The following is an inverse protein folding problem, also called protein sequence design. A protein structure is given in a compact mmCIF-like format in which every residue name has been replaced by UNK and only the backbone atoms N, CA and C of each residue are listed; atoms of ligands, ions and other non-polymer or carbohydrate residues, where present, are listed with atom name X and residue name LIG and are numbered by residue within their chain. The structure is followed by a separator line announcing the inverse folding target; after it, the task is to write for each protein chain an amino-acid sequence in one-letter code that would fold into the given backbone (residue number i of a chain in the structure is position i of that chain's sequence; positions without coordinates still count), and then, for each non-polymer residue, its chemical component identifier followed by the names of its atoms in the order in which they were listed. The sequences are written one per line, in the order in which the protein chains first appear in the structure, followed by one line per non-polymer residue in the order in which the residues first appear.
data_IF_668065271246
#
_entry.id   IF_668065271246
#
_cell.length_a   1.000
_cell.length_b   1.000
_cell.length_c   1.000
_cell.angle_alpha   90.00
_cell.angle_beta   90.00
_cell.angle_gamma   90.00
#
_symmetry.space_group_name_H-M   'P 1'
#
loop_
_entity.id
_entity.type
_entity.pdbx_description
1 polymer ?
#
# COMPACT_ATOMS: atom_id res chain seq x y z
N UNK A 1 8.61 7.35 22.45
CA UNK A 1 8.43 6.66 21.46
C UNK A 1 7.21 5.99 21.28
N UNK A 2 5.86 5.88 19.94
CA UNK A 2 5.01 5.52 19.93
C UNK A 2 5.22 3.95 19.83
N UNK A 3 3.74 3.36 20.34
CA UNK A 3 4.21 1.76 20.65
C UNK A 3 3.24 1.42 19.19
N UNK A 4 3.91 1.44 18.02
CA UNK A 4 3.29 1.22 16.66
C UNK A 4 2.00 0.17 16.76
N UNK A 5 2.70 -1.19 16.99
CA UNK A 5 1.35 -2.19 17.42
C UNK A 5 0.19 -2.12 18.41
N UNK A 6 0.84 -1.40 19.32
CA UNK A 6 -0.42 -1.50 20.49
C UNK A 6 -1.35 -0.09 19.99
N UNK A 7 -0.63 0.93 18.83
CA UNK A 7 -1.31 1.79 18.12
C UNK A 7 -2.48 1.27 17.50
N UNK A 8 -1.62 0.13 16.81
CA UNK A 8 -2.78 -0.34 15.90
C UNK A 8 -3.73 -1.33 15.99
N UNK A 9 -3.88 -1.87 17.56
CA UNK A 9 -5.02 -2.36 17.90
C UNK A 9 -5.66 -1.96 18.47
N UNK A 10 -6.12 -0.38 18.58
CA UNK A 10 -6.88 0.20 19.14
C UNK A 10 -8.09 0.31 18.26
N UNK A 11 -9.24 0.14 18.63
CA UNK A 11 -10.67 0.00 18.08
C UNK A 11 -10.90 1.59 17.97
N UNK A 12 -10.51 2.65 17.16
CA UNK A 12 -10.70 3.95 16.92
C UNK A 12 -10.18 4.10 15.55
N UNK A 13 -10.80 4.95 14.66
CA UNK A 13 -10.59 5.15 13.04
C UNK A 13 -9.31 5.63 13.32
N UNK A 14 -8.28 5.06 12.70
CA UNK A 14 -7.34 6.20 11.98
C UNK A 14 -6.98 7.51 10.96
N UNK A 15 -6.50 8.36 11.06
CA UNK A 15 -5.88 9.08 10.14
C UNK A 15 -5.44 8.16 8.93
N UNK A 16 -6.06 8.13 7.64
CA UNK A 16 -5.03 7.74 6.32
C UNK A 16 -4.55 8.36 5.06
N UNK A 17 -3.84 7.90 4.50
CA UNK A 17 -3.54 8.62 3.77
C UNK A 17 -3.16 7.40 2.78
N UNK A 18 -3.83 6.76 1.57
CA UNK A 18 -3.54 5.40 0.92
C UNK A 18 -2.83 6.45 -0.68
N UNK A 19 -1.51 5.38 -0.68
CA UNK A 19 -0.98 5.69 -2.08
C UNK A 19 -0.38 4.50 -2.73
N UNK A 20 -1.52 4.72 -3.92
CA UNK A 20 -1.82 3.54 -4.33
C UNK A 20 -1.46 3.60 -5.85
N UNK A 21 -1.10 2.69 -6.71
CA UNK A 21 -0.73 2.22 -8.26
C UNK A 21 -1.71 1.78 -8.89
N UNK A 22 -2.95 1.96 -8.66
CA UNK A 22 -4.43 1.19 -8.87
C UNK A 22 -4.19 0.36 -10.12
N UNK A 23 -3.44 1.21 -11.20
CA UNK A 23 -3.46 0.25 -12.54
C UNK A 23 -2.31 -0.73 -12.78
N UNK A 24 -1.59 -1.20 -11.64
CA UNK A 24 -0.32 -1.65 -12.00
C UNK A 24 -0.91 -3.01 -12.14
N UNK A 25 -1.67 -3.83 -11.05
CA UNK A 25 -2.23 -5.23 -10.98
C UNK A 25 -3.65 -5.00 -11.02
N UNK A 26 -4.04 -5.87 -9.63
CA UNK A 26 -5.77 -5.97 -9.68
C UNK A 26 -6.13 -6.19 -8.55
N UNK A 27 -5.01 -5.58 -6.91
CA UNK A 27 -5.35 -5.58 -5.85
C UNK A 27 -5.67 -4.49 -4.98
N UNK A 28 -4.54 -3.45 -5.73
CA UNK A 28 -5.11 -1.97 -5.18
C UNK A 28 -6.45 -1.69 -5.26
N UNK A 29 -7.61 -2.29 -6.27
CA UNK A 29 -8.77 -1.72 -6.01
C UNK A 29 -9.79 -2.52 -4.89
N UNK A 30 -9.21 -3.98 -4.50
CA UNK A 30 -9.58 -4.62 -3.23
C UNK A 30 -9.22 -3.71 -2.46
N UNK A 31 -8.16 -3.10 -2.05
CA UNK A 31 -7.26 -2.43 -0.61
C UNK A 31 -8.26 -0.68 -0.89
N UNK A 32 -8.17 -0.40 -1.67
CA UNK A 32 -9.54 1.11 -1.97
C UNK A 32 -10.38 0.72 -1.61
N UNK A 33 -11.34 -0.05 -2.07
CA UNK A 33 -12.50 -0.50 -1.38
C UNK A 33 -13.05 -0.93 -0.01
N UNK A 34 -11.80 -1.22 0.26
CA UNK A 34 -11.80 -2.11 2.31
C UNK A 34 -11.47 -1.24 2.55
N UNK A 35 -10.72 0.17 1.99
CA UNK A 35 -10.38 1.37 3.33
C UNK A 35 -11.77 2.37 3.59
N UNK A 36 -12.28 2.01 2.05
CA UNK A 36 -13.23 2.83 2.07
C UNK A 36 -14.68 2.52 2.94
N UNK A 37 -14.70 0.60 3.30
CA UNK A 37 -16.02 -0.24 3.76
C UNK A 37 -15.12 -0.50 5.24
N UNK A 38 -14.12 0.16 5.58
CA UNK A 38 -13.72 0.21 6.89
C UNK A 38 -13.42 1.26 7.87
N UNK A 39 -15.24 2.22 7.56
CA UNK A 39 -15.01 3.58 8.47
C UNK A 39 -14.76 3.34 10.00
N UNK A 40 -15.05 2.16 11.15
CA UNK A 40 -14.99 1.71 11.92
C UNK A 40 -13.11 1.93 12.23
N UNK A 41 -12.14 1.31 11.44
CA UNK A 41 -10.81 1.64 11.33
C UNK A 41 -10.35 2.66 10.85
N UNK A 42 -10.94 3.29 9.33
CA UNK A 42 -10.15 4.16 8.70
C UNK A 42 -11.17 5.45 8.31
N UNK A 43 -10.69 6.34 8.52
CA UNK A 43 -10.74 7.63 8.36
C UNK A 43 -9.86 8.41 6.99
N UNK A 44 -10.20 8.32 5.79
CA UNK A 44 -9.13 8.32 4.99
C UNK A 44 -9.19 9.90 4.47
N UNK A 45 -8.43 9.92 4.53
CA UNK A 45 -7.41 12.00 4.60
C UNK A 45 -7.53 12.39 2.94
N UNK A 46 -7.46 11.14 2.05
CA UNK A 46 -6.76 11.53 0.85
C UNK A 46 -6.23 9.81 -0.10
N UNK A 47 -6.68 10.00 -1.18
CA UNK A 47 -5.98 8.98 -2.17
C UNK A 47 -4.81 9.77 -3.06
N UNK A 48 -3.38 8.74 -3.41
CA UNK A 48 -2.52 9.75 -3.88
C UNK A 48 -1.97 8.35 -4.78
N UNK A 49 -2.33 8.88 -5.73
CA UNK A 49 -1.52 7.96 -7.53
C UNK A 49 -0.02 7.85 -7.18
N UNK A 50 0.22 6.84 -7.25
CA UNK A 50 1.73 6.42 -7.26
C UNK A 50 1.77 6.50 -9.28
N UNK A 51 3.44 6.56 -8.98
CA UNK A 51 3.60 6.22 -10.45
C UNK A 51 4.45 4.28 -10.07
N UNK A 52 3.82 3.91 -11.70
CA UNK A 52 4.47 2.82 -11.78
C UNK A 52 4.75 2.53 -13.50
N UNK A 53 5.89 1.47 -13.72
CA UNK A 53 6.35 1.64 -15.44
C UNK A 53 6.34 -0.49 -15.40
N UNK A 54 5.22 -0.48 -16.10
CA UNK A 54 5.49 -2.26 -16.30
C UNK A 54 4.66 -1.96 -17.83
N UNK A 55 4.48 -3.34 -18.21
CA UNK A 55 3.25 -3.64 -19.75
C UNK A 55 2.14 -3.01 -20.17
N UNK A 56 1.70 -2.15 -18.41
CA UNK A 56 0.52 -1.57 -18.38
C UNK A 56 0.29 -0.21 -18.76
N UNK A 57 2.20 -0.12 -18.77
CA UNK A 57 1.86 1.99 -18.99
C UNK A 57 3.07 1.96 -19.95
N UNK A 58 3.18 2.96 -20.56
CA UNK A 58 4.39 3.41 -21.07
C UNK A 58 5.50 4.48 -20.70
N UNK A 59 5.28 4.74 -19.57
CA UNK A 59 6.12 5.46 -18.38
C UNK A 59 5.70 5.32 -17.24
N UNK A 60 6.46 6.70 -16.04
CA UNK A 60 5.69 6.15 -14.87
C UNK A 60 4.79 7.18 -15.06
N UNK A 61 4.69 7.93 -15.54
CA UNK A 61 3.51 9.11 -15.64
C UNK A 61 2.34 8.99 -16.60
N UNK A 62 2.67 8.05 -17.49
CA UNK A 62 1.61 7.31 -17.87
C UNK A 62 0.56 6.59 -16.52
N UNK A 63 1.62 5.89 -15.87
CA UNK A 63 1.42 4.79 -15.27
C UNK A 63 0.42 5.09 -13.81
N UNK A 64 0.91 6.59 -13.37
CA UNK A 64 0.53 7.61 -12.26
C UNK A 64 -1.25 7.79 -12.94
N UNK A 65 -1.42 8.51 -13.82
CA UNK A 65 -2.33 8.90 -14.75
C UNK A 65 -3.30 7.51 -14.79
N UNK A 66 -2.85 6.59 -15.26
CA UNK A 66 -4.03 5.84 -15.27
C UNK A 66 -4.40 5.10 -13.74
N UNK A 67 -3.52 5.08 -12.87
CA UNK A 67 -3.60 4.68 -11.82
C UNK A 67 -4.70 6.14 -11.13
N UNK A 68 -4.48 7.34 -10.74
CA UNK A 68 -5.27 8.38 -11.08
C UNK A 68 -6.92 7.89 -11.62
N UNK A 69 -6.99 7.77 -12.44
CA UNK A 69 -8.39 7.43 -13.07
C UNK A 69 -8.80 6.39 -12.60
N UNK A 70 -8.35 5.08 -12.06
CA UNK A 70 -8.59 3.65 -11.71
C UNK A 70 -9.15 3.99 -10.25
N UNK A 71 -8.35 4.77 -9.56
CA UNK A 71 -9.06 5.52 -8.24
C UNK A 71 -10.02 6.18 -8.19
N UNK A 72 -10.50 7.19 -8.91
CA UNK A 72 -11.54 7.82 -9.01
C UNK A 72 -12.79 6.63 -9.51
N UNK A 73 -12.67 5.57 -10.47
CA UNK A 73 -13.50 4.74 -11.06
C UNK A 73 -14.07 3.63 -9.81
N UNK A 74 -12.93 3.17 -8.68
CA UNK A 74 -12.91 2.66 -7.60
C UNK A 74 -14.02 3.39 -6.77
N UNK A 75 -13.70 4.39 -6.21
CA UNK A 75 -14.44 5.24 -5.13
C UNK A 75 -15.64 5.47 -5.74
N UNK A 76 -16.06 5.70 -6.96
CA UNK A 76 -17.41 5.76 -7.84
C UNK A 76 -18.02 4.67 -7.66
N UNK A 77 -17.40 3.62 -7.52
CA UNK A 77 -18.08 2.19 -7.39
C UNK A 77 -18.77 1.88 -5.96
N UNK A 78 -17.85 1.91 -4.98
CA UNK A 78 -18.04 1.76 -3.88
C UNK A 78 -18.90 3.13 -3.00
N UNK A 79 -18.90 4.30 -3.09
CA UNK A 79 -19.64 5.48 -3.15
C UNK A 79 -20.02 6.83 -3.82
N UNK A 80 -20.70 6.67 -4.92
CA UNK A 80 -20.59 7.65 -5.87
C UNK A 80 -20.83 9.26 -5.27
N UNK A 81 -21.09 9.27 -3.87
CA UNK A 81 -21.22 10.41 -3.25
C UNK A 81 -20.19 10.81 -2.35
N UNK A 82 -19.30 10.11 -2.34
CA UNK A 82 -17.98 10.61 -1.66
C UNK A 82 -17.26 11.00 -1.70
N UNK A 83 -16.71 12.15 -1.23
CA UNK A 83 -15.78 13.68 -1.35
C UNK A 83 -14.62 13.64 -0.40
N UNK A 84 -13.72 12.51 -1.39
CA UNK A 84 -12.15 12.04 -0.45
C UNK A 84 -11.58 12.39 -1.74
N UNK A 85 -10.67 13.69 -1.41
CA UNK A 85 -9.78 14.15 -1.85
C UNK A 85 -8.39 12.94 -2.51
N UNK A 86 -8.57 13.13 -3.87
CA UNK A 86 -7.46 12.27 -4.75
C UNK A 86 -6.37 13.02 -5.76
N UNK A 87 -5.04 12.82 -5.47
CA UNK A 87 -4.03 13.40 -5.79
C UNK A 87 -3.21 12.93 -6.99
N UNK A 88 -2.91 13.57 -7.49
CA UNK A 88 -1.56 13.54 -9.32
C UNK A 88 -0.91 13.07 -8.29
N UNK A 89 -0.39 11.91 -8.40
CA UNK A 89 1.94 11.73 -7.63
C UNK A 89 2.87 12.03 -8.93
N UNK A 90 3.74 11.65 -8.38
CA UNK A 90 4.66 11.62 -9.16
C UNK A 90 4.56 11.46 -10.82
N UNK A 91 5.10 11.86 -11.61
CA UNK A 91 5.52 11.62 -13.02
C UNK A 91 6.82 10.87 -13.04
N UNK A 92 7.74 10.63 -12.33
CA UNK A 92 9.01 10.09 -12.52
C UNK A 92 9.62 9.40 -11.25
N UNK A 93 9.85 8.64 -10.88
CA UNK A 93 11.02 8.12 -9.62
C UNK A 93 12.52 9.20 -9.31
N UNK A 94 12.36 8.95 -8.12
CA UNK A 94 13.24 9.94 -7.45
C UNK A 94 14.93 9.75 -8.43
N UNK A 95 15.83 10.74 -8.55
CA UNK A 95 16.61 10.89 -9.56
C UNK A 95 18.05 10.09 -8.50
N UNK A 96 17.67 10.43 -7.40
CA UNK A 96 18.78 10.53 -6.07
C UNK A 96 18.11 10.35 -4.65
N UNK A 97 18.74 9.75 -3.66
CA UNK A 97 18.22 9.87 -2.32
C UNK A 97 18.19 11.68 -1.69
N UNK A 98 18.16 12.59 -2.03
CA UNK A 98 18.56 14.13 -2.13
C UNK A 98 17.40 14.60 -2.54
N UNK A 99 17.00 14.23 -3.67
CA UNK A 99 16.06 15.34 -5.10
C UNK A 99 14.80 14.94 -5.02
N UNK A 100 13.84 15.39 -4.22
CA UNK A 100 12.32 15.56 -3.89
C UNK A 100 11.75 15.44 -5.56
N UNK A 101 11.07 14.13 -6.26
CA UNK A 101 9.90 15.25 -7.07
C UNK A 101 8.50 15.65 -6.55
N UNK A 102 8.77 16.73 -7.15
CA UNK A 102 7.49 17.80 -6.42
C UNK A 102 6.48 16.89 -7.36
N UNK A 103 5.08 16.82 -6.42
CA UNK A 103 3.55 16.60 -7.01
C UNK A 103 2.69 16.63 -6.27
N UNK A 104 1.68 16.97 -6.39
CA UNK A 104 0.56 17.57 -5.93
C UNK A 104 0.05 16.27 -4.79
N UNK A 105 0.73 14.94 -4.65
CA UNK A 105 0.26 13.87 -3.75
C UNK A 105 1.52 14.13 -2.86
N UNK A 106 3.04 14.61 -3.23
CA UNK A 106 3.63 15.03 -2.33
C UNK A 106 3.73 16.25 -1.44
N UNK A 107 2.84 17.26 -1.83
CA UNK A 107 2.74 18.47 -1.65
C UNK A 107 1.38 18.23 -0.73
N UNK A 108 0.42 16.89 -1.00
CA UNK A 108 -0.95 16.99 -0.40
C UNK A 108 -0.39 16.13 0.76
N UNK A 109 0.36 14.98 0.91
CA UNK A 109 0.88 14.49 2.35
C UNK A 109 1.45 15.20 3.55
N UNK A 110 2.30 16.37 2.66
CA UNK A 110 3.22 17.22 3.69
C UNK A 110 2.20 18.18 4.59
N UNK A 111 1.07 18.72 3.77
CA UNK A 111 -0.25 19.24 4.10
C UNK A 111 -1.28 18.64 4.95
N UNK A 112 -1.20 17.57 4.77
CA UNK A 112 -2.24 16.96 5.86
C UNK A 112 -1.63 16.39 6.79
N UNK A 113 -0.27 16.01 6.57
CA UNK A 113 0.32 15.53 8.50
C UNK A 113 0.17 16.56 8.76
N UNK A 114 0.93 17.51 8.61
CA UNK A 114 1.13 18.90 9.19
C UNK A 114 0.10 19.70 10.15
N UNK A 115 -1.18 19.33 9.18
CA UNK A 115 -2.45 19.95 9.60
C UNK A 115 -3.16 19.10 10.37
N UNK A 116 -2.95 18.21 10.52
CA UNK A 116 -3.30 16.92 11.34
C UNK A 116 -2.76 17.25 12.93
N UNK A 117 -4.16 16.87 13.82
CA UNK A 117 -3.82 17.47 15.32
C UNK A 117 -3.46 15.40 15.80
N UNK A 118 -3.89 14.29 14.89
CA UNK A 118 -3.16 12.84 15.57
C UNK A 118 -2.68 12.35 14.21
N UNK A 119 -2.11 11.29 14.63
CA UNK A 119 -1.46 10.42 13.97
C UNK A 119 -2.21 10.20 12.56
N UNK A 120 -0.75 10.31 11.72
CA UNK A 120 -1.44 9.95 10.18
C UNK A 120 -0.66 8.73 9.64
N UNK A 121 -1.75 7.63 9.37
CA UNK A 121 -1.22 6.22 8.91
C UNK A 121 -0.99 6.87 7.55
N UNK A 122 0.30 6.80 6.83
CA UNK A 122 0.54 6.46 5.47
C UNK A 122 0.59 5.30 5.06
N UNK A 123 -0.83 4.40 4.43
CA UNK A 123 -0.64 3.64 3.45
C UNK A 123 -0.02 3.57 2.32
N UNK A 124 1.14 2.53 1.81
CA UNK A 124 1.83 3.24 0.61
C UNK A 124 2.05 1.59 -0.10
N UNK A 125 1.23 1.25 -1.53
CA UNK A 125 1.10 0.26 -1.49
C UNK A 125 1.66 -0.05 -3.17
N UNK A 126 2.38 0.78 -3.72
CA UNK A 126 3.11 1.23 -4.90
C UNK A 126 4.35 1.55 -4.95
N UNK A 127 4.88 2.23 -5.80
CA UNK A 127 6.74 2.70 -5.69
C UNK A 127 6.69 3.87 -4.42
N UNK A 128 7.19 4.25 -3.87
CA UNK A 128 7.14 5.21 -2.87
C UNK A 128 7.74 6.50 -2.67
N UNK A 129 7.81 6.75 -4.10
CA UNK A 129 8.47 8.25 -4.77
C UNK A 129 7.53 9.41 -3.94
N UNK A 130 5.98 9.21 -3.70
CA UNK A 130 5.55 10.42 -3.40
C UNK A 130 6.18 10.36 -2.12
N UNK A 131 5.48 9.17 -0.89
CA UNK A 131 5.93 9.40 0.07
C UNK A 131 7.65 9.77 0.60
N UNK A 132 8.46 9.53 -0.07
CA UNK A 132 9.96 9.42 -0.36
C UNK A 132 9.99 11.51 -0.62
N UNK A 133 9.61 11.86 -1.52
CA UNK A 133 9.67 12.85 -2.12
C UNK A 133 8.61 14.02 -0.82
N UNK A 134 7.70 13.30 -0.34
CA UNK A 134 7.54 14.41 1.07
C UNK A 134 8.13 14.64 1.98
N UNK A 135 8.94 13.28 2.75
CA UNK A 135 10.10 13.24 3.51
C UNK A 135 11.36 14.31 3.28
N UNK A 136 11.61 13.82 2.17
CA UNK A 136 12.75 14.71 1.35
C UNK A 136 12.30 16.37 1.52
N UNK A 137 11.04 16.83 1.08
CA UNK A 137 10.47 18.24 1.05
C UNK A 137 10.20 18.89 2.62
N UNK A 138 10.03 17.74 3.24
CA UNK A 138 9.41 17.81 4.68
C UNK A 138 9.89 16.83 5.70
N UNK A 139 11.11 17.16 6.65
CA UNK A 139 11.50 15.49 7.22
C UNK A 139 10.15 15.90 8.39
N UNK A 140 10.05 17.06 9.27
CA UNK A 140 9.18 17.11 10.19
C UNK A 140 8.32 16.18 9.90
N UNK A 141 7.28 15.86 9.09
CA UNK A 141 6.64 14.98 9.12
C UNK A 141 6.61 13.40 9.60
N UNK A 142 7.89 13.31 9.79
CA UNK A 142 8.06 12.21 10.24
C UNK A 142 7.79 11.92 12.15
N UNK A 143 7.83 13.03 12.57
CA UNK A 143 7.12 13.26 13.92
C UNK A 143 5.78 12.85 13.97
N UNK A 144 4.78 13.25 13.12
CA UNK A 144 3.51 13.17 13.42
C UNK A 144 2.97 12.19 12.23
N UNK A 145 3.35 11.10 11.24
CA UNK A 145 3.32 10.17 10.48
C UNK A 145 3.78 8.84 11.06
N UNK A 146 2.92 7.63 10.17
CA UNK A 146 3.38 6.89 10.66
C UNK A 146 3.38 5.83 9.26
N UNK A 147 4.23 5.43 8.58
CA UNK A 147 4.32 4.66 7.02
C UNK A 147 4.03 3.45 7.59
N UNK A 148 2.46 2.82 6.72
CA UNK A 148 2.84 1.40 6.32
C UNK A 148 3.23 1.26 4.91
N UNK A 149 4.00 0.46 4.72
CA UNK A 149 4.74 0.18 3.07
C UNK A 149 4.33 -1.38 2.75
N UNK A 150 3.39 -1.74 1.36
CA UNK A 150 4.21 -2.67 0.98
C UNK A 150 5.38 -2.63 0.58
N UNK A 151 6.28 -3.09 0.32
CA UNK A 151 7.51 -3.16 -0.43
C UNK A 151 8.59 -4.18 0.08
N UNK A 152 9.14 -4.50 -1.00
CA UNK A 152 10.47 -5.33 -0.77
C UNK A 152 10.35 -6.83 -0.76
N UNK A 153 11.44 -7.60 -0.51
CA UNK A 153 10.93 -9.66 -0.49
C UNK A 153 11.27 -9.47 1.38
N UNK A 154 11.02 -10.64 1.65
CA UNK A 154 10.99 -11.41 2.89
C UNK A 154 12.80 -11.01 3.12
N UNK A 155 13.61 -10.93 4.32
CA UNK A 155 14.78 -10.89 4.71
C UNK A 155 15.55 -12.54 4.51
N UNK A 156 14.84 -12.99 4.04
CA UNK A 156 15.86 -14.57 3.68
C UNK A 156 15.78 -14.72 2.15
N UNK A 157 15.08 -13.84 1.83
CA UNK A 157 15.02 -13.92 0.25
C UNK A 157 16.15 -13.68 -0.67
N UNK A 158 16.94 -14.26 -1.26
CA UNK A 158 18.39 -13.81 -1.93
C UNK A 158 18.34 -12.85 -2.80
N UNK A 159 17.27 -12.17 -3.03
CA UNK A 159 17.24 -10.49 -3.64
C UNK A 159 16.15 -9.66 -3.25
N UNK A 160 16.30 -8.15 -3.13
CA UNK A 160 15.20 -7.46 -2.51
C UNK A 160 14.61 -7.05 -3.86
N UNK A 161 14.40 -7.57 -5.39
CA UNK A 161 14.14 -6.76 -6.20
C UNK A 161 12.15 -7.28 -6.69
N UNK A 162 11.73 -6.98 -5.31
CA UNK A 162 10.18 -6.68 -5.39
C UNK A 162 9.78 -5.26 -6.29
N UNK A 163 8.91 -5.49 -6.66
CA UNK A 163 8.26 -4.33 -7.73
C UNK A 163 8.46 -2.68 -7.27
N UNK A 164 7.23 -2.78 -6.07
CA UNK A 164 7.51 -1.29 -5.45
C UNK A 164 9.00 -0.99 -5.01
N UNK A 165 9.50 -1.74 -4.26
CA UNK A 165 10.89 -0.99 -3.77
C UNK A 165 12.31 -1.06 -5.07
N UNK A 166 11.80 -1.98 -6.13
CA UNK A 166 13.00 -1.90 -7.36
C UNK A 166 12.28 -0.86 -8.33
N UNK A 167 11.06 -0.13 -8.56
CA UNK A 167 10.94 0.70 -9.20
C UNK A 167 11.63 1.74 -8.63
N UNK A 168 11.80 2.48 -7.47
CA UNK A 168 12.12 3.89 -6.50
C UNK A 168 13.11 3.32 -5.45
N UNK A 169 14.65 2.76 -6.06
CA UNK A 169 15.68 2.76 -5.04
C UNK A 169 15.84 3.54 -4.32
N UNK A 170 16.37 4.51 -4.65
CA UNK A 170 16.34 6.12 -3.93
C UNK A 170 15.23 6.12 -3.26
N UNK A 171 14.04 6.06 -3.30
CA UNK A 171 13.55 6.78 -2.42
C UNK A 171 12.94 5.31 -1.35
N UNK A 172 13.11 3.80 -1.55
CA UNK A 172 13.14 2.85 -0.31
C UNK A 172 14.32 3.60 0.56
N UNK A 173 15.57 4.24 -0.01
CA UNK A 173 16.40 4.49 0.72
C UNK A 173 16.33 5.87 1.43
N UNK A 174 15.54 6.46 0.85
CA UNK A 174 14.61 7.76 1.65
C UNK A 174 14.13 7.45 2.66
N UNK A 175 13.15 6.21 2.40
CA UNK A 175 12.55 5.82 3.60
C UNK A 175 13.01 4.93 5.15
N UNK A 176 13.79 4.13 4.71
CA UNK A 176 14.47 3.10 5.09
C UNK A 176 15.48 4.11 6.09
N UNK A 177 16.52 5.39 5.58
CA UNK A 177 17.28 6.16 6.36
C UNK A 177 16.73 7.59 7.10
N UNK A 178 15.03 7.77 6.99
CA UNK A 178 14.28 8.70 7.63
C UNK A 178 14.28 8.50 9.14
N UNK A 179 13.71 9.37 9.72
CA UNK A 179 13.08 9.18 11.01
C UNK A 179 11.52 8.60 11.22
N UNK A 180 10.97 8.89 9.82
CA UNK A 180 9.75 8.40 9.93
C UNK A 180 9.41 6.41 10.93
N UNK A 181 8.69 6.14 11.78
CA UNK A 181 8.03 5.05 11.79
C UNK A 181 7.79 4.44 10.65
N UNK A 182 8.39 3.12 10.69
CA UNK A 182 7.67 1.91 9.75
C UNK A 182 7.32 1.11 9.89
N UNK A 183 6.46 0.69 9.36
CA UNK A 183 5.64 -1.03 9.03
C UNK A 183 5.83 -1.42 7.80
N UNK A 184 7.05 -2.14 7.79
CA UNK A 184 7.27 -2.76 6.42
C UNK A 184 6.14 -4.58 5.98
N UNK A 185 5.68 -4.57 5.26
CA UNK A 185 4.91 -5.37 4.92
C UNK A 185 6.00 -6.12 3.87
N UNK A 186 6.42 -7.07 3.68
CA UNK A 186 7.48 -7.96 2.69
C UNK A 186 6.51 -8.74 1.63
N UNK A 187 6.65 -8.61 0.62
CA UNK A 187 5.66 -9.24 -0.45
C UNK A 187 6.03 -10.45 -0.44
N UNK A 188 7.50 -11.02 -1.27
CA UNK A 188 7.44 -12.56 -1.29
C UNK A 188 8.10 -13.28 -0.28
N UNK A 189 7.60 -14.46 0.31
CA UNK A 189 7.72 -14.71 1.80
C UNK A 189 6.89 -14.22 3.10
N UNK A 190 6.15 -13.27 2.32
CA UNK A 190 5.25 -12.98 3.85
C UNK A 190 3.57 -12.65 3.31
N UNK A 191 3.54 -12.64 2.27
CA UNK A 191 1.67 -12.12 1.88
C UNK A 191 1.81 -13.13 0.39
N UNK A 192 2.56 -13.87 0.06
CA UNK A 192 2.45 -15.37 -0.74
C UNK A 192 1.94 -16.21 -0.47
N UNK A 193 1.28 -16.13 1.26
CA UNK A 193 -0.20 -16.78 1.84
C UNK A 193 -1.16 -16.60 1.24
N UNK A 194 -1.23 -14.98 1.23
CA UNK A 194 -2.83 -14.37 0.94
C UNK A 194 -2.96 -14.18 -0.76
N UNK A 195 -2.94 -16.07 -0.75
CA UNK A 195 -3.35 -16.27 -2.54
C UNK A 195 -4.94 -16.34 -2.33
N UNK A 196 -6.02 -15.74 -3.45
CA UNK A 196 -7.29 -16.24 -4.19
C UNK A 196 -7.51 -16.87 -5.19
N UNK A 197 -8.42 -17.00 -5.93
CA UNK A 197 -8.86 -18.03 -7.30
C UNK A 197 -9.98 -17.59 -7.53
N UNK A 198 -10.06 -17.11 -8.91
CA UNK A 198 -11.30 -17.20 -9.47
C UNK A 198 -12.58 -18.01 -8.79
N UNK A 199 -12.84 -19.43 -8.88
CA UNK A 199 -13.44 -19.60 -8.09
C UNK A 199 -13.77 -18.97 -6.89
N UNK A 200 -13.20 -19.10 -5.93
CA UNK A 200 -13.10 -18.37 -4.50
C UNK A 200 -14.10 -16.94 -4.42
N UNK A 201 -13.22 -16.50 -5.45
CA UNK A 201 -13.71 -14.79 -5.74
C UNK A 201 -15.30 -15.07 -6.69
N UNK A 202 -15.67 -15.51 -7.34
CA UNK A 202 -16.71 -15.21 -7.58
C UNK A 202 -17.76 -16.17 -6.63
N UNK A 203 -17.41 -17.12 -6.30
CA UNK A 203 -18.34 -17.87 -5.14
C UNK A 203 -19.01 -16.81 -3.65
N UNK A 204 -17.88 -15.84 -3.65
CA UNK A 204 -17.73 -14.90 -2.53
C UNK A 204 -18.61 -13.35 -3.36
N UNK A 205 -18.36 -13.27 -4.57
CA UNK A 205 -18.39 -11.69 -4.65
C UNK A 205 -19.31 -11.48 -6.09
N UNK A 206 -19.37 -12.46 -6.91
CA UNK A 206 -20.31 -12.59 -8.30
C UNK A 206 -21.56 -12.20 -7.64
N UNK A 207 -21.99 -11.29 -8.71
CA UNK A 207 -23.66 -10.89 -8.35
C UNK A 207 -24.03 -10.05 -7.21
N UNK A 208 -23.12 -9.66 -6.72
CA UNK A 208 -23.88 -9.02 -5.10
C UNK A 208 -23.86 -7.43 -4.84
N UNK A 209 -22.88 -6.82 -5.83
CA UNK A 209 -23.20 -5.51 -6.64
C UNK A 209 -22.21 -5.07 -6.97
N UNK A 210 -22.28 -3.79 -8.13
CA UNK A 210 -21.63 -3.23 -9.23
C UNK A 210 -20.07 -3.72 -8.60
N UNK A 211 -19.83 -3.26 -7.58
CA UNK A 211 -18.30 -3.09 -7.13
C UNK A 211 -18.06 -4.33 -7.38
N UNK A 212 -18.51 -5.58 -6.25
CA UNK A 212 -18.17 -7.11 -6.72
C UNK A 212 -18.13 -7.68 -8.02
N UNK A 213 -19.05 -7.25 -8.62
CA UNK A 213 -18.89 -7.87 -10.09
C UNK A 213 -18.00 -7.30 -11.22
N UNK A 214 -17.28 -6.16 -10.67
CA UNK A 214 -16.10 -5.66 -10.99
C UNK A 214 -14.75 -5.80 -11.13
N UNK A 215 -14.82 -6.27 -9.74
CA UNK A 215 -13.56 -7.35 -8.82
C UNK A 215 -13.14 -8.46 -9.77
N UNK A 216 -14.93 -9.14 -9.66
CA UNK A 216 -14.41 -10.20 -10.77
C UNK A 216 -13.87 -10.63 -11.67
N UNK A 217 -14.10 -9.67 -12.71
CA UNK A 217 -13.94 -9.73 -13.91
C UNK A 217 -12.74 -8.80 -13.97
N UNK A 218 -12.22 -8.33 -13.56
CA UNK A 218 -10.91 -8.02 -13.53
C UNK A 218 -10.15 -9.37 -13.03
N UNK A 219 -10.22 -9.68 -12.06
CA UNK A 219 -9.59 -10.84 -11.58
C UNK A 219 -9.70 -12.28 -12.86
N UNK A 220 -10.77 -12.27 -13.47
CA UNK A 220 -11.13 -12.82 -15.11
C UNK A 220 -10.16 -12.89 -15.71
N UNK A 221 -10.33 -11.57 -15.80
CA UNK A 221 -9.24 -10.69 -17.07
C UNK A 221 -8.14 -10.48 -16.84
N UNK A 222 -7.42 -10.81 -15.83
CA UNK A 222 -5.68 -11.06 -15.20
C UNK A 222 -5.45 -12.60 -15.67
N UNK A 223 -6.21 -13.67 -15.70
CA UNK A 223 -6.25 -14.62 -16.46
C UNK A 223 -6.45 -15.07 -17.87
N UNK A 224 -6.61 -13.99 -18.18
CA UNK A 224 -7.35 -14.15 -19.84
C UNK A 224 -6.68 -15.17 -20.84
N UNK A 225 -5.13 -16.13 -20.40
CA UNK A 225 -5.04 -16.85 -20.93
C UNK A 225 -5.79 -18.30 -20.26
N UNK A 226 -6.38 -18.26 -19.45
CA UNK A 226 -6.73 -19.29 -19.13
C UNK A 226 -6.11 -20.58 -18.12
N UNK A 227 -5.14 -20.08 -17.34
CA UNK A 227 -3.81 -20.77 -17.16
C UNK A 227 -4.74 -21.62 -15.95
N UNK A 228 -4.69 -23.40 -16.01
CA UNK A 228 -5.16 -24.03 -14.96
C UNK A 228 -4.96 -23.85 -13.48
N UNK A 229 -5.04 -24.04 -12.44
CA UNK A 229 -5.16 -23.96 -11.47
C UNK A 229 -4.77 -22.80 -10.53
N UNK A 230 -4.94 -21.41 -11.59
CA UNK A 230 -4.26 -20.14 -11.83
C UNK A 230 -4.67 -19.62 -10.25
N UNK A 231 -4.09 -18.95 -9.08
CA UNK A 231 -4.19 -18.21 -7.94
C UNK A 231 -4.08 -16.68 -8.13
N UNK A 232 -3.91 -15.86 -7.40
CA UNK A 232 -3.39 -14.62 -7.41
C UNK A 232 -3.33 -14.17 -6.20
N UNK A 233 -2.23 -13.65 -5.80
CA UNK A 233 -1.67 -12.95 -4.38
C UNK A 233 -2.25 -11.67 -4.47
N UNK A 234 -3.50 -11.27 -3.49
CA UNK A 234 -3.95 -9.93 -3.13
C UNK A 234 -3.02 -8.97 -2.45
N UNK A 235 -1.75 -8.94 -2.76
CA UNK A 235 -0.66 -8.20 -1.89
C UNK A 235 -1.04 -6.85 -0.79
N UNK A 236 -1.50 -5.98 -1.91
CA UNK A 236 -1.68 -5.24 -1.24
C UNK A 236 -2.62 -4.99 0.01
N UNK A 237 -3.84 -5.63 -0.15
CA UNK A 237 -4.97 -5.79 1.21
C UNK A 237 -4.23 -6.13 2.47
N UNK A 238 -2.82 -6.51 2.32
CA UNK A 238 -2.37 -6.83 3.46
C UNK A 238 -1.70 -5.43 3.79
N UNK A 239 -1.58 -4.63 3.39
CA UNK A 239 -1.03 -3.29 3.84
C UNK A 239 -2.25 -2.68 4.90
N UNK A 240 -3.30 -2.61 4.47
CA UNK A 240 -4.35 -1.99 4.47
C UNK A 240 -4.54 -2.81 6.10
N UNK A 241 -4.54 -4.13 5.73
CA UNK A 241 -4.90 -5.10 7.62
C UNK A 241 -4.24 -4.99 8.70
N UNK A 242 -2.95 -4.33 8.16
CA UNK A 242 -2.29 -3.39 8.87
C UNK A 242 -3.16 -2.30 10.16
N UNK A 243 -4.17 -1.77 9.39
CA UNK A 243 -4.80 -0.50 9.91
C UNK A 243 -6.29 -1.30 10.81
N UNK A 244 -6.68 -2.34 9.36
CA UNK A 244 -8.08 -2.41 9.42
C UNK A 244 -7.93 -4.06 10.52
N UNK A 245 -7.53 -4.72 10.65
CA UNK A 245 -7.25 -5.92 11.26
C UNK A 245 -5.63 -6.28 11.23
N UNK A 246 -5.34 -5.73 12.04
CA UNK A 246 -3.96 -5.83 12.96
C UNK A 246 -3.57 -7.04 13.51
N UNK A 247 -4.59 -7.97 14.06
CA UNK A 247 -4.90 -9.26 14.88
C UNK A 247 -4.59 -10.21 13.44
N UNK A 248 -4.70 -9.75 12.72
CA UNK A 248 -3.88 -11.06 11.15
C UNK A 248 -2.63 -10.73 10.75
N UNK A 249 -1.74 -10.05 12.03
CA UNK A 249 -0.89 -10.02 11.28
C UNK A 249 0.51 -9.88 12.40
N UNK A 250 1.16 -10.88 12.03
CA UNK A 250 2.13 -11.32 13.22
C UNK A 250 3.56 -10.23 12.77
N UNK A 251 3.60 -9.36 13.83
CA UNK A 251 4.77 -8.29 13.69
C UNK A 251 5.79 -8.48 14.61
N UNK A 252 6.75 -7.93 14.42
CA UNK A 252 8.14 -7.92 15.09
C UNK A 252 9.06 -7.04 14.62
N UNK A 253 9.28 -5.90 16.26
CA UNK A 253 10.21 -4.96 15.93
C UNK A 253 11.30 -5.81 15.78
N UNK A 254 13.18 -5.02 14.92
CA UNK A 254 14.11 -5.51 14.18
C UNK A 254 14.67 -4.27 14.14
N UNK A 255 16.03 -4.26 14.17
CA UNK A 255 17.01 -3.11 13.35
C UNK A 255 16.53 -2.96 11.73
N UNK A 256 16.54 -1.76 11.61
CA UNK A 256 15.88 -1.09 10.23
C UNK A 256 17.40 -1.55 9.16
N UNK A 257 17.10 -2.28 8.38
CA UNK A 257 18.04 -2.43 7.18
C UNK A 257 18.52 -1.87 6.14
N UNK A 258 19.41 -1.09 6.03
CA UNK A 258 20.17 -0.22 4.97
C UNK A 258 19.40 -1.26 3.66
N UNK A 259 19.10 -0.05 2.89
CA UNK A 259 18.91 -0.13 0.76
C UNK A 259 20.42 -0.24 0.20
N UNK A 260 20.73 -1.38 -0.38
CA UNK A 260 22.25 -0.60 -1.15
C UNK A 260 21.60 -0.19 -2.49
N UNK A 261 22.39 0.27 -2.85
CA UNK A 261 22.36 0.98 -4.95
C UNK A 261 21.55 -0.84 -5.36
N UNK A 262 21.83 -2.08 -5.49
CA UNK A 262 21.40 -2.85 -5.93
C UNK A 262 20.10 -3.06 -5.34
N UNK A 263 19.64 -2.56 -4.41
CA UNK A 263 18.22 -2.96 -4.14
C UNK A 263 18.66 -4.28 -3.26
N UNK A 264 19.49 -4.83 -2.26
CA UNK A 264 19.50 -5.48 -1.54
C UNK A 264 19.37 -5.40 -0.20
N UNK A 265 19.11 -5.95 1.01
CA UNK A 265 19.23 -5.49 2.59
C UNK A 265 20.81 -5.77 2.70
N UNK A 266 21.04 -4.46 3.31
CA UNK A 266 22.13 -5.01 4.50
C UNK A 266 21.80 -4.65 5.68
N UNK A 267 22.97 -5.15 6.72
CA UNK A 267 22.06 -4.97 8.19
C UNK A 267 23.26 -4.03 9.45
N UNK A 268 22.87 -3.40 9.75
CA UNK A 268 24.12 -2.70 10.66
C UNK A 268 22.61 -2.63 12.35
N UNK A 269 23.16 -3.49 13.36
CA UNK A 269 22.42 -3.41 14.44
C UNK A 269 22.13 -2.41 15.32
N UNK A 270 23.42 -1.50 14.84
CA UNK A 270 23.19 -0.21 15.89
C UNK A 270 22.32 0.31 15.14
N UNK A 271 21.37 0.66 14.16
CA UNK A 271 20.09 1.24 13.54
C UNK A 271 18.70 1.29 14.20
N UNK A 272 18.14 2.42 14.61
CA UNK A 272 16.83 2.23 14.95
C UNK A 272 16.38 1.33 14.32
N UNK A 273 15.02 0.71 15.11
CA UNK A 273 14.06 -0.22 15.07
C UNK A 273 13.30 0.17 14.16
N UNK A 274 12.53 -0.81 13.44
CA UNK A 274 11.21 -0.63 12.90
C UNK A 274 10.54 -2.04 12.93
N UNK A 275 9.35 -2.05 12.35
CA UNK A 275 7.99 -2.96 12.65
C UNK A 275 8.51 -3.59 11.02
N UNK A 276 8.48 -5.09 11.38
CA UNK A 276 8.86 -6.00 10.58
C UNK A 276 7.39 -7.19 10.11
N UNK A 277 6.64 -7.41 9.56
CA UNK A 277 5.42 -8.26 9.54
C UNK A 277 6.49 -9.09 8.99
N UNK A 278 5.98 -10.26 9.70
CA UNK A 278 6.64 -11.90 9.14
C UNK A 278 5.96 -12.59 8.84
N UNK A 279 4.52 -12.87 9.10
CA UNK A 279 3.13 -13.16 8.59
C UNK A 279 1.85 -12.71 8.55
N UNK A 280 1.33 -13.48 7.72
CA UNK A 280 -0.22 -13.29 7.81
C UNK A 280 -1.05 -14.01 7.75
N UNK A 281 -2.15 -14.12 8.13
CA UNK A 281 -3.51 -14.85 8.50
C UNK A 281 -4.41 -14.73 7.84
N UNK A 282 -4.31 -15.70 6.25
CA UNK A 282 -5.05 -15.72 5.19
C UNK A 282 -6.63 -15.27 5.85
N UNK A 283 -7.17 -16.99 6.30
CA UNK A 283 -8.47 -16.98 6.55
C UNK A 283 -9.00 -15.55 7.29
N UNK A 284 -8.79 -15.47 8.18
CA UNK A 284 -9.92 -14.30 9.01
C UNK A 284 -9.35 -13.12 7.73
N UNK A 285 -8.55 -12.84 7.72
CA UNK A 285 -8.62 -11.55 6.72
C UNK A 285 -9.14 -11.33 5.40
N UNK A 286 -9.34 -12.38 4.56
CA UNK A 286 -10.24 -13.06 3.97
C UNK A 286 -11.53 -12.89 4.21
N UNK A 287 -12.12 -13.18 5.49
CA UNK A 287 -13.48 -13.18 5.76
C UNK A 287 -13.90 -12.06 6.13
N UNK A 288 -12.91 -10.98 6.73
CA UNK A 288 -13.45 -9.76 6.78
C UNK A 288 -13.56 -8.82 5.39
N UNK A 289 -12.49 -8.79 4.24
CA UNK A 289 -12.26 -8.46 2.93
C UNK A 289 -13.55 -8.84 2.68
N UNK A 290 -14.31 -10.01 1.96
CA UNK A 290 -14.93 -10.37 1.82
C UNK A 290 -16.65 -9.98 2.00
N UNK A 291 -16.64 -10.38 3.35
CA UNK A 291 -17.85 -9.82 4.40
C UNK A 291 -18.78 -8.68 4.09
N UNK A 292 -17.29 -7.55 4.10
CA UNK A 292 -17.13 -6.23 3.50
C UNK A 292 -17.38 -5.64 2.31
N UNK A 293 -16.98 -6.82 1.27
CA UNK A 293 -17.06 -6.29 -0.56
C UNK A 293 -18.43 -6.67 -0.69
N UNK A 294 -19.07 -7.61 0.06
CA UNK A 294 -20.65 -8.29 -0.33
C UNK A 294 -21.37 -7.44 0.04
N UNK A 295 -20.75 -6.55 1.19
CA UNK A 295 -22.15 -5.41 1.59
C UNK A 295 -22.31 -3.81 1.60
N UNK A 296 -21.25 -3.70 0.35
CA UNK A 296 -21.54 -2.82 -0.12
C UNK A 296 -22.33 -2.26 -0.71
#
# INVERSE_FOLDING_TARGET
MLNIPEELKKNTPKAVILDTDAYNEIDDQYTIAYAMLSPDRVRLLAITAAPFFNSRSVSPADGMEKSYEEIKHIVGLVNPAADIPIYRGSEKYLPNAKEPVESDAARAIVRLVRESNETVYIVAIGAITNVASALLMAPDIAEKAVLVWLGGHALHFPHNREFNLYQDVPGAQVVFDSKIPLVQIPCNGVCTEFVTTIPEVEYYLKGKNPLCNYLVELTRAYNAKGVKAWSKIIWDVTAMAAIVRPDTLEMVEIPRPIITDHANYAFDMARDHYIYVRRIRRDPLYADLFTKLENC
#
